data_IF_202237434078
#
_entry.id   IF_202237434078
#
_cell.length_a   1.000
_cell.length_b   1.000
_cell.length_c   1.000
_cell.angle_alpha   90.00
_cell.angle_beta   90.00
_cell.angle_gamma   90.00
#
_symmetry.space_group_name_H-M   'P 1'
#
loop_
_entity.id
_entity.type
_entity.pdbx_description
1 polymer ?
#
# COMPACT_ATOMS: atom_id res chain seq x y z
N UNK A 1 -22.22 -8.26 -3.43
CA UNK A 1 -20.86 -9.33 -3.99
C UNK A 1 -19.84 -7.99 -4.96
N UNK A 2 -20.36 -7.53 -5.48
CA UNK A 2 -19.71 -5.97 -5.71
C UNK A 2 -18.89 -4.87 -4.96
N UNK A 3 -19.57 -4.46 -3.31
CA UNK A 3 -19.49 -4.32 -2.47
C UNK A 3 -18.32 -4.68 -1.84
N UNK A 4 -18.04 -5.73 -2.01
CA UNK A 4 -16.90 -5.99 -1.46
C UNK A 4 -15.60 -6.07 -2.50
N UNK A 5 -15.73 -5.95 -3.34
CA UNK A 5 -14.11 -5.82 -4.49
C UNK A 5 -14.18 -4.24 -3.97
N UNK A 6 -14.97 -3.61 -3.86
CA UNK A 6 -14.91 -2.31 -3.80
C UNK A 6 -14.24 -1.59 -2.22
N UNK A 7 -14.41 -2.35 -1.48
CA UNK A 7 -14.03 -1.98 0.08
C UNK A 7 -12.73 -2.61 0.31
N UNK A 8 -12.56 -3.79 -0.42
CA UNK A 8 -11.35 -4.55 -0.70
C UNK A 8 -10.00 -3.47 -1.44
N UNK A 9 -10.37 -3.27 -2.10
CA UNK A 9 -9.54 -2.14 -3.07
C UNK A 9 -8.86 -0.80 -2.56
N UNK A 10 -10.29 -0.25 -1.98
CA UNK A 10 -10.47 0.78 -1.20
C UNK A 10 -9.56 1.18 0.15
N UNK A 11 -9.42 -0.30 0.91
CA UNK A 11 -8.88 -0.48 1.77
C UNK A 11 -7.22 -0.71 1.37
N UNK A 12 -7.10 -1.28 0.32
CA UNK A 12 -5.66 -1.22 -0.08
C UNK A 12 -4.85 -0.12 -0.84
N UNK A 13 -6.04 0.89 -1.34
CA UNK A 13 -6.07 2.51 -1.57
C UNK A 13 -5.42 3.02 -0.57
N UNK A 14 -6.20 3.00 0.28
CA UNK A 14 -5.88 3.93 1.73
C UNK A 14 -4.79 3.69 2.35
N UNK A 15 -4.59 2.26 2.17
CA UNK A 15 -3.03 1.86 2.87
C UNK A 15 -2.08 2.04 2.02
N UNK A 16 -2.10 2.31 0.32
CA UNK A 16 -1.45 2.83 0.05
C UNK A 16 -0.76 4.08 0.11
N UNK A 17 -2.04 4.93 0.53
CA UNK A 17 -2.33 6.42 -0.03
C UNK A 17 -0.93 6.80 1.47
N UNK A 18 -1.32 6.20 2.51
CA UNK A 18 -0.80 6.30 3.77
C UNK A 18 0.79 6.14 3.88
N UNK A 19 1.20 5.00 3.10
CA UNK A 19 2.83 4.86 3.22
C UNK A 19 3.21 6.09 2.30
N UNK A 20 2.73 6.37 1.26
CA UNK A 20 3.09 7.49 0.25
C UNK A 20 3.26 8.84 1.30
N UNK A 21 2.49 8.90 1.49
CA UNK A 21 2.52 10.14 2.66
C UNK A 21 3.54 9.79 3.81
N UNK A 22 3.51 8.88 4.46
CA UNK A 22 4.90 8.45 5.27
C UNK A 22 6.11 8.83 4.43
N UNK A 23 6.38 8.05 3.27
CA UNK A 23 7.52 8.15 2.99
C UNK A 23 7.98 9.54 1.96
N UNK A 24 7.07 10.55 1.80
CA UNK A 24 7.36 11.77 1.74
C UNK A 24 7.93 13.10 2.78
N UNK A 25 7.33 12.46 3.84
CA UNK A 25 8.30 13.00 4.85
C UNK A 25 9.34 12.32 5.38
N UNK A 26 9.53 11.30 5.21
CA UNK A 26 10.74 10.86 5.47
C UNK A 26 12.01 10.69 4.49
N UNK A 27 11.29 10.87 3.36
CA UNK A 27 12.32 11.25 1.75
C UNK A 27 12.83 13.09 3.04
N UNK A 28 12.01 13.72 3.00
CA UNK A 28 12.39 15.21 3.23
C UNK A 28 13.37 15.62 4.46
N UNK A 29 13.83 14.05 5.59
CA UNK A 29 14.38 14.00 6.52
C UNK A 29 15.67 12.76 6.39
N UNK A 30 15.43 12.26 5.69
CA UNK A 30 16.47 11.32 5.60
C UNK A 30 17.74 11.32 4.89
N UNK A 31 19.14 10.78 5.14
CA UNK A 31 20.32 10.43 4.72
C UNK A 31 20.40 9.89 3.05
N UNK A 32 20.95 10.52 2.15
CA UNK A 32 20.86 9.84 0.79
C UNK A 32 20.58 8.60 0.33
N UNK A 33 21.05 7.33 1.05
CA UNK A 33 21.32 6.34 1.04
C UNK A 33 19.73 5.88 1.10
N UNK A 34 19.25 6.27 2.17
CA UNK A 34 17.54 5.85 2.73
C UNK A 34 17.07 6.83 1.61
N UNK A 35 17.15 8.42 1.18
CA UNK A 35 15.78 8.65 0.08
C UNK A 35 16.09 8.14 -1.05
N UNK A 36 17.36 6.90 -2.04
CA UNK A 36 16.57 6.94 -3.30
C UNK A 36 16.64 5.44 -2.43
N UNK A 37 16.18 5.09 -1.76
CA UNK A 37 15.25 3.14 -1.58
C UNK A 37 13.57 4.29 -1.37
N UNK A 38 13.62 5.13 -0.49
CA UNK A 38 12.11 5.83 -0.38
C UNK A 38 12.05 6.47 -1.30
N UNK A 39 12.50 6.79 -2.45
CA UNK A 39 11.89 7.14 -3.84
C UNK A 39 11.78 5.94 -4.51
N UNK A 40 12.73 4.93 -4.72
CA UNK A 40 12.28 4.20 -5.50
C UNK A 40 10.79 3.49 -5.12
N UNK A 41 10.50 3.32 -3.60
CA UNK A 41 9.41 2.92 -3.08
C UNK A 41 8.72 3.60 -3.45
N UNK A 42 8.58 4.85 -3.61
CA UNK A 42 7.83 6.11 -3.29
C UNK A 42 7.07 5.48 -5.08
N UNK A 43 8.00 5.83 -6.18
CA UNK A 43 7.50 5.52 -7.50
C UNK A 43 6.15 4.79 -7.87
N UNK A 44 7.15 3.70 -7.41
CA UNK A 44 6.10 2.08 -7.08
C UNK A 44 4.67 2.51 -6.88
N UNK A 45 5.20 2.88 -5.71
CA UNK A 45 3.49 2.88 -5.10
C UNK A 45 2.39 4.01 -5.70
N UNK A 46 2.89 5.14 -6.02
CA UNK A 46 2.63 5.95 -6.51
C UNK A 46 1.90 5.83 -8.22
N UNK A 47 2.33 4.57 -8.83
CA UNK A 47 2.19 3.72 -9.85
C UNK A 47 0.59 3.11 -9.39
N UNK A 48 0.98 2.11 -7.98
CA UNK A 48 0.12 1.54 -7.46
C UNK A 48 -0.99 2.08 -7.20
N UNK A 49 -1.63 3.40 -6.52
CA UNK A 49 -1.97 4.32 -6.15
C UNK A 49 -2.69 4.83 -7.58
N UNK A 50 -2.63 4.96 -8.62
CA UNK A 50 -2.69 5.56 -9.78
C UNK A 50 -4.02 4.20 -10.14
N UNK A 51 -3.28 3.41 -10.38
CA UNK A 51 -4.21 2.10 -10.99
C UNK A 51 -5.32 1.52 -10.26
N UNK A 52 -4.89 1.77 -8.58
CA UNK A 52 -5.80 1.68 -7.72
C UNK A 52 -7.42 2.64 -7.86
N UNK A 53 -7.02 4.05 -7.84
CA UNK A 53 -7.75 4.51 -8.27
C UNK A 53 -8.33 4.65 -9.32
N UNK A 54 -7.71 4.34 -10.88
CA UNK A 54 -8.36 4.45 -11.94
C UNK A 54 -9.68 2.91 -11.92
N UNK A 55 -9.12 1.77 -10.58
CA UNK A 55 -10.18 1.08 -11.02
C UNK A 55 -11.40 1.48 -9.98
N UNK A 56 -11.03 2.45 -9.41
CA UNK A 56 -12.26 2.28 -8.35
C UNK A 56 -13.13 3.13 -8.75
N UNK A 57 -12.60 3.97 -9.87
CA UNK A 57 -13.67 5.00 -10.80
C UNK A 57 -14.42 4.28 -11.24
N UNK A 58 -13.75 3.30 -12.18
CA UNK A 58 -14.43 2.09 -12.65
C UNK A 58 -15.59 1.67 -12.19
N UNK A 59 -15.14 0.88 -10.91
CA UNK A 59 -16.44 0.30 -10.08
C UNK A 59 -17.44 1.55 -10.07
N UNK A 60 -17.34 2.43 -9.75
CA UNK A 60 -18.17 3.46 -9.23
C UNK A 60 -19.07 3.83 -10.60
N UNK A 61 -18.46 4.03 -11.52
CA UNK A 61 -18.97 4.72 -12.80
C UNK A 61 -19.78 2.87 -13.59
N UNK A 62 -19.92 1.91 -12.85
CA UNK A 62 -20.47 1.04 -13.10
C UNK A 62 -21.75 0.69 -12.31
N UNK A 63 -21.97 1.54 -11.15
CA UNK A 63 -23.35 1.63 -10.38
C UNK A 63 -22.54 0.67 -9.42
N UNK A 64 -21.67 0.63 -8.69
CA UNK A 64 -21.43 -0.48 -7.85
C UNK A 64 -20.94 -0.03 -6.61
N UNK A 65 -21.01 1.41 -6.32
CA UNK A 65 -20.46 2.32 -5.18
C UNK A 65 -21.73 2.14 -4.01
N UNK A 66 -22.20 1.37 -3.20
CA UNK A 66 -23.36 1.75 -2.29
C UNK A 66 -22.49 1.06 -0.91
N UNK A 67 -21.00 1.49 -0.85
CA UNK A 67 -20.86 0.53 0.20
C UNK A 67 -20.61 2.12 1.22
N UNK A 68 -20.52 2.04 2.37
CA UNK A 68 -19.96 2.37 3.65
C UNK A 68 -19.09 2.80 3.48
N UNK A 69 -17.67 3.69 3.41
CA UNK A 69 -16.69 4.03 3.08
C UNK A 69 -15.88 4.31 4.48
N UNK A 70 -15.99 3.10 5.58
CA UNK A 70 -15.86 3.30 6.94
C UNK A 70 -14.12 3.46 7.13
N UNK A 71 -13.18 4.42 7.68
CA UNK A 71 -12.30 4.00 7.66
C UNK A 71 -11.61 3.14 8.85
N UNK A 72 -10.55 2.10 7.96
CA UNK A 72 -9.57 1.54 8.86
C UNK A 72 -8.80 1.94 9.57
N UNK A 73 -8.86 1.04 10.91
CA UNK A 73 -7.70 1.61 11.62
C UNK A 73 -6.91 0.70 11.12
N UNK A 74 -5.42 1.04 10.60
CA UNK A 74 -4.77 -0.26 9.41
C UNK A 74 -3.26 0.35 10.32
N UNK A 75 -2.66 -1.05 10.26
CA UNK A 75 -1.18 -1.64 10.97
C UNK A 75 -0.28 -0.37 10.46
N UNK A 76 -0.50 -0.31 8.97
CA UNK A 76 0.40 0.85 8.14
C UNK A 76 0.34 2.29 8.79
N UNK A 77 -0.67 2.66 9.18
CA UNK A 77 -0.82 3.71 10.13
C UNK A 77 0.57 4.35 11.43
N UNK A 78 0.34 3.03 12.30
CA UNK A 78 0.83 2.95 13.26
C UNK A 78 2.60 2.92 13.21
N UNK A 79 2.48 1.78 12.16
CA UNK A 79 4.49 1.73 11.49
C UNK A 79 4.89 2.91 11.06
N UNK A 80 4.44 3.70 10.38
CA UNK A 80 4.55 4.93 9.94
C UNK A 80 4.93 6.37 11.39
N UNK A 81 3.59 5.89 11.89
CA UNK A 81 4.62 6.83 13.62
C UNK A 81 5.73 6.72 13.72
N UNK A 82 6.38 5.29 13.73
CA UNK A 82 7.20 5.18 14.32
C UNK A 82 8.20 5.13 13.03
N UNK A 83 8.22 5.46 11.74
CA UNK A 83 9.47 5.25 10.90
C UNK A 83 9.74 7.29 11.15
N UNK A 84 8.84 8.06 11.60
CA UNK A 84 9.02 9.21 11.63
C UNK A 84 9.74 9.96 12.75
N UNK A 85 9.44 8.71 14.03
CA UNK A 85 10.64 9.35 15.19
C UNK A 85 11.74 8.68 15.09
N UNK A 86 12.03 8.18 14.26
CA UNK A 86 13.63 7.27 13.76
C UNK A 86 14.21 7.41 12.56
N UNK A 87 14.15 8.15 11.63
CA UNK A 87 14.68 8.42 10.69
C UNK A 87 16.57 8.07 10.83
N UNK A 88 17.24 7.38 11.43
CA UNK A 88 18.39 6.98 11.14
C UNK A 88 19.10 5.86 10.45
N UNK A 89 20.53 5.63 10.30
CA UNK A 89 20.61 4.61 9.48
C UNK A 89 19.65 3.08 9.38
N UNK A 90 19.30 2.87 10.92
CA UNK A 90 18.76 1.86 10.93
C UNK A 90 16.46 1.93 10.46
N UNK A 91 16.75 2.87 9.45
CA UNK A 91 15.20 3.06 9.14
C UNK A 91 14.94 2.20 8.33
N UNK A 92 15.88 1.27 7.18
CA UNK A 92 15.53 0.39 6.24
C UNK A 92 15.15 -0.60 6.83
N UNK A 93 15.30 -1.32 7.86
CA UNK A 93 14.71 -2.40 9.08
C UNK A 93 13.06 -1.70 8.75
N UNK A 94 12.83 -0.74 9.68
CA UNK A 94 11.74 0.03 9.73
C UNK A 94 11.09 -0.10 8.66
N UNK A 95 11.53 0.58 7.15
CA UNK A 95 10.80 0.53 5.53
C UNK A 95 10.48 -0.73 5.41
N UNK A 96 11.31 -1.86 5.57
CA UNK A 96 10.36 -3.11 5.45
C UNK A 96 9.71 -3.89 6.10
N UNK A 97 8.80 -3.29 7.25
CA UNK A 97 8.60 -3.81 8.23
C UNK A 97 6.94 -3.23 7.38
N UNK A 98 7.13 -1.76 7.31
CA UNK A 98 6.21 -0.70 6.75
C UNK A 98 5.59 -1.85 5.56
N UNK A 99 6.70 -2.04 4.49
CA UNK A 99 6.37 -2.95 3.01
C UNK A 99 5.67 -3.99 3.90
N UNK A 100 5.64 -5.06 4.34
CA UNK A 100 5.79 -6.20 4.86
C UNK A 100 4.10 -5.82 5.35
N UNK A 101 4.05 -4.56 5.95
CA UNK A 101 2.42 -4.80 6.62
C UNK A 101 1.37 -4.19 5.59
N UNK A 102 1.96 -3.63 4.50
CA UNK A 102 1.71 -3.09 3.45
C UNK A 102 1.00 -4.59 2.63
N UNK A 103 1.83 -5.19 2.18
CA UNK A 103 2.07 -6.50 1.80
C UNK A 103 0.74 -7.60 2.68
N UNK A 104 0.50 -7.60 3.41
CA UNK A 104 -0.54 -8.12 4.41
C UNK A 104 -2.11 -7.43 3.95
N UNK A 105 -1.85 -6.08 3.91
CA UNK A 105 -2.97 -5.72 3.75
C UNK A 105 -3.81 -6.11 2.03
N UNK A 106 -2.69 -6.30 1.27
CA UNK A 106 -3.35 -6.93 -0.26
C UNK A 106 -3.26 -8.13 0.21
N UNK A 107 -2.58 -9.06 0.59
CA UNK A 107 -3.09 -10.44 1.02
C UNK A 107 -4.75 -10.50 1.80
N UNK A 108 -4.99 -9.92 2.64
CA UNK A 108 -6.13 -9.90 3.10
C UNK A 108 -7.06 -9.43 2.34
N UNK A 109 -6.82 -8.49 1.31
CA UNK A 109 -7.74 -7.98 0.35
C UNK A 109 -8.02 -8.81 -1.08
N UNK A 110 -6.82 -9.71 -1.18
CA UNK A 110 -7.15 -10.66 -2.05
C UNK A 110 -8.13 -12.11 -1.39
N UNK A 111 -7.87 -11.93 0.12
CA UNK A 111 -8.67 -13.71 0.50
C UNK A 111 -10.32 -12.84 0.42
N UNK A 112 -10.58 -11.55 1.25
CA UNK A 112 -11.75 -11.28 1.15
C UNK A 112 -12.18 -11.24 -0.07
N UNK A 113 -11.80 -11.03 -1.41
CA UNK A 113 -12.36 -11.11 -2.74
C UNK A 113 -12.84 -12.07 -2.97
N UNK A 114 -11.94 -13.23 -2.47
CA UNK A 114 -12.63 -14.92 -3.37
C UNK A 114 -12.94 -15.00 -4.50
N UNK A 115 -11.63 -14.40 -5.64
CA UNK A 115 -12.09 -14.58 -7.00
C UNK A 115 -13.44 -14.42 -7.21
N UNK A 116 -13.83 -13.25 -6.52
CA UNK A 116 -15.28 -12.48 -7.27
C UNK A 116 -15.19 -11.17 -8.29
N UNK A 117 -14.03 -10.60 -8.17
CA UNK A 117 -13.53 -9.52 -9.46
C UNK A 117 -12.47 -9.90 -9.73
N UNK A 118 -12.35 -10.71 -11.39
CA UNK A 118 -11.30 -11.00 -11.27
C UNK A 118 -10.08 -10.03 -11.89
N UNK A 119 -10.39 -8.96 -12.34
CA UNK A 119 -9.85 -7.48 -12.69
C UNK A 119 -9.10 -7.04 -11.11
N UNK A 120 -10.04 -6.78 -10.25
CA UNK A 120 -9.25 -6.66 -9.04
C UNK A 120 -8.28 -7.26 -8.44
N UNK A 121 -8.95 -8.73 -8.24
CA UNK A 121 -7.79 -9.45 -7.91
C UNK A 121 -6.33 -9.62 -8.85
N UNK A 122 -6.52 -9.43 -9.87
CA UNK A 122 -5.32 -9.54 -11.01
C UNK A 122 -4.65 -8.08 -10.43
N UNK A 123 -5.08 -6.81 -10.75
CA UNK A 123 -4.79 -5.96 -10.18
C UNK A 123 -3.76 -5.80 -9.09
N UNK A 124 -4.61 -6.49 -7.56
CA UNK A 124 -3.86 -6.55 -6.49
C UNK A 124 -2.58 -7.52 -6.16
N UNK A 125 -3.25 -8.44 -7.20
CA UNK A 125 -1.91 -9.85 -7.34
C UNK A 125 -0.52 -9.29 -7.76
N UNK A 126 -0.67 -8.52 -8.85
CA UNK A 126 0.51 -8.25 -9.96
C UNK A 126 1.04 -7.06 -8.48
N UNK A 127 0.78 -6.18 -8.31
CA UNK A 127 1.48 -4.78 -7.58
C UNK A 127 1.96 -5.61 -5.71
N UNK A 128 1.11 -6.70 -5.56
CA UNK A 128 1.72 -7.60 -4.26
C UNK A 128 2.67 -8.16 -4.43
N UNK A 129 2.89 -9.10 -5.58
CA UNK A 129 4.21 -9.31 -6.29
C UNK A 129 5.16 -8.70 -6.10
N UNK A 130 4.91 -7.18 -6.90
CA UNK A 130 6.11 -5.71 -7.09
C UNK A 130 6.62 -5.66 -5.38
N UNK A 131 5.35 -5.77 -4.69
CA UNK A 131 5.87 -5.31 -3.12
C UNK A 131 6.74 -6.58 -2.91
N UNK A 132 6.34 -7.71 -2.63
CA UNK A 132 7.12 -9.17 -2.45
C UNK A 132 8.91 -8.48 -3.29
N UNK A 133 8.85 -8.94 -4.10
CA UNK A 133 10.05 -8.36 -4.92
C UNK A 133 10.90 -7.10 -4.04
N UNK A 134 10.62 -6.31 -3.83
CA UNK A 134 11.23 -5.12 -3.32
C UNK A 134 11.21 -5.61 -1.44
N UNK A 135 10.31 -5.52 -0.84
CA UNK A 135 10.91 -6.59 0.58
C UNK A 135 12.08 -7.05 0.60
N UNK A 136 12.41 -8.08 -0.46
CA UNK A 136 13.23 -9.19 -0.58
C UNK A 136 14.68 -8.13 -0.90
N UNK A 137 14.88 -7.11 -1.02
CA UNK A 137 15.69 -6.20 -1.68
C UNK A 137 16.20 -5.08 -0.49
N UNK A 138 15.06 -6.05 0.77
CA UNK A 138 15.68 -4.87 1.81
C UNK A 138 16.34 -5.41 3.23
N UNK A 139 16.99 -4.69 3.44
CA UNK A 139 17.82 -5.58 5.09
C UNK A 139 16.74 -5.80 6.19
N UNK A 140 16.88 -7.46 6.88
CA UNK A 140 16.07 -7.81 7.60
C UNK A 140 16.17 -7.01 8.87
N UNK A 141 17.10 -6.23 9.11
CA UNK A 141 17.24 -5.80 10.45
C UNK A 141 18.44 -6.18 11.37
#
# INVERSE_FOLDING_TARGET
MTTRAIDALHDVHTATNDVLKGYREMAARAEPEIQTVIRRLSDMHERHASEQGAELARLRDAGKDDSSLQGTVNKVVVILRDWLSNLDRDALPAVRQGEEALRDEYKKALKDLQAQDASVATLLQTQCDAIVSEIARLPKG
#
